data_IF_772192250982
#
_entry.id   IF_772192250982
#
_cell.length_a   1.000
_cell.length_b   1.000
_cell.length_c   1.000
_cell.angle_alpha   90.00
_cell.angle_beta   90.00
_cell.angle_gamma   90.00
#
_symmetry.space_group_name_H-M   'P 1'
#
loop_
_entity.id
_entity.type
_entity.pdbx_description
1 polymer ?
#
# COMPACT_ATOMS: atom_id res chain seq x y z
N UNK A 1 9.68 5.08 -26.75
CA UNK A 1 10.31 3.92 -26.42
C UNK A 1 9.69 3.00 -25.94
N UNK A 2 9.27 1.21 -26.27
CA UNK A 2 8.20 0.45 -26.19
C UNK A 2 8.22 0.08 -24.91
N UNK A 3 7.01 -0.16 -24.36
CA UNK A 3 6.29 -1.19 -23.33
C UNK A 3 7.01 -2.07 -23.19
N UNK A 4 8.06 -3.07 -24.10
CA UNK A 4 8.67 -3.95 -23.73
C UNK A 4 10.09 -3.76 -23.22
N UNK A 5 10.51 -3.01 -23.70
CA UNK A 5 12.16 -2.11 -22.81
C UNK A 5 11.92 -1.77 -21.16
N UNK A 6 10.99 -1.56 -20.80
CA UNK A 6 10.39 -1.44 -20.24
C UNK A 6 9.99 -2.46 -18.37
N UNK A 7 9.18 -3.33 -19.86
CA UNK A 7 9.16 -4.57 -19.00
C UNK A 7 10.45 -5.91 -18.64
N UNK A 8 11.29 -5.27 -19.95
CA UNK A 8 12.85 -6.16 -19.62
C UNK A 8 13.66 -5.91 -18.42
N UNK A 9 13.75 -4.28 -17.96
CA UNK A 9 13.64 -3.62 -17.16
C UNK A 9 13.81 -4.18 -15.83
N UNK A 10 12.26 -3.96 -15.96
CA UNK A 10 11.58 -4.55 -14.56
C UNK A 10 12.39 -6.26 -14.15
N UNK A 11 12.03 -7.29 -15.41
CA UNK A 11 12.14 -8.46 -14.94
C UNK A 11 14.00 -8.91 -14.54
N UNK A 12 14.47 -8.00 -15.52
CA UNK A 12 16.22 -8.08 -15.05
C UNK A 12 16.17 -7.38 -13.05
N UNK A 13 15.50 -6.71 -12.88
CA UNK A 13 15.41 -6.22 -11.96
C UNK A 13 15.00 -7.27 -10.93
N UNK A 14 13.72 -7.95 -11.17
CA UNK A 14 13.10 -9.15 -10.11
C UNK A 14 14.30 -9.92 -10.21
N UNK A 15 15.25 -10.57 -11.24
CA UNK A 15 16.20 -11.80 -11.20
C UNK A 15 16.84 -10.99 -10.08
N UNK A 16 17.92 -9.83 -10.55
CA UNK A 16 18.92 -9.51 -9.43
C UNK A 16 18.50 -9.20 -7.61
N UNK A 17 16.70 -9.09 -7.52
CA UNK A 17 16.59 -9.42 -6.22
C UNK A 17 16.20 -10.34 -6.09
N UNK A 18 16.27 -11.78 -6.54
CA UNK A 18 16.07 -12.81 -6.20
C UNK A 18 17.73 -13.84 -6.29
N UNK A 19 18.74 -13.18 -6.58
CA UNK A 19 20.33 -13.60 -6.85
C UNK A 19 21.37 -13.70 -5.41
N UNK A 20 21.32 -14.74 -5.00
CA UNK A 20 21.45 -15.17 -3.61
C UNK A 20 22.71 -14.69 -3.83
N UNK A 21 23.47 -13.74 -4.40
CA UNK A 21 25.13 -13.29 -4.26
C UNK A 21 25.09 -12.09 -3.58
N UNK A 22 24.31 -11.47 -3.34
CA UNK A 22 24.21 -10.07 -2.48
C UNK A 22 23.11 -9.49 -2.21
N UNK A 23 23.29 -9.02 -0.93
CA UNK A 23 22.12 -8.15 -0.04
C UNK A 23 22.18 -6.81 -0.51
N UNK A 24 21.08 -6.31 -1.46
CA UNK A 24 21.05 -4.85 -1.91
C UNK A 24 20.95 -4.17 -1.21
N UNK A 25 21.27 -2.58 -1.18
CA UNK A 25 21.35 -1.39 -0.40
C UNK A 25 20.27 -0.91 -0.13
N UNK A 26 19.68 -0.40 1.33
CA UNK A 26 18.60 0.30 1.18
C UNK A 26 18.79 1.63 0.88
N UNK A 27 20.27 1.79 0.69
CA UNK A 27 20.32 3.21 -0.49
C UNK A 27 20.59 3.33 -1.93
N UNK A 28 19.72 2.34 -2.13
CA UNK A 28 19.95 2.56 -4.03
C UNK A 28 19.13 2.27 -4.36
N UNK A 29 18.47 3.91 -4.26
CA UNK A 29 16.95 4.22 -4.94
C UNK A 29 17.12 3.96 -6.44
N UNK A 30 18.07 4.01 -7.51
CA UNK A 30 18.35 3.92 -8.62
C UNK A 30 17.57 2.25 -8.54
N UNK A 31 18.29 1.44 -7.83
CA UNK A 31 18.01 -0.01 -7.99
C UNK A 31 15.70 -0.03 -7.50
N UNK A 32 15.72 0.35 -6.75
CA UNK A 32 14.73 0.22 -5.95
C UNK A 32 13.45 0.72 -6.65
N UNK A 33 13.84 2.19 -7.50
CA UNK A 33 12.74 2.98 -8.12
C UNK A 33 12.37 2.39 -9.56
N UNK A 34 13.15 1.35 -10.25
CA UNK A 34 12.66 0.33 -11.00
C UNK A 34 11.19 -0.31 -10.60
N UNK A 35 10.71 -0.69 -9.38
CA UNK A 35 9.68 -1.70 -8.99
C UNK A 35 8.28 -0.57 -9.21
N UNK A 36 8.43 0.62 -8.91
CA UNK A 36 7.20 1.42 -9.07
C UNK A 36 7.22 2.60 -10.06
N UNK A 37 8.33 2.63 -10.91
CA UNK A 37 8.41 3.32 -12.27
C UNK A 37 7.63 3.08 -13.13
N UNK A 38 7.19 3.70 -14.72
CA UNK A 38 6.59 3.50 -15.45
C UNK A 38 6.89 1.81 -16.24
N UNK A 39 7.66 1.03 -15.33
CA UNK A 39 8.19 -0.20 -15.70
C UNK A 39 6.84 -1.38 -15.69
N UNK A 40 6.06 -0.92 -15.37
CA UNK A 40 4.66 -2.02 -15.08
C UNK A 40 3.48 -1.44 -14.44
N UNK A 41 2.28 -1.10 -15.67
CA UNK A 41 0.91 -0.01 -15.31
C UNK A 41 -0.05 -1.13 -15.62
N UNK A 42 0.10 -2.18 -15.07
CA UNK A 42 -1.12 -3.65 -14.90
C UNK A 42 -0.42 -4.33 -14.02
N UNK A 43 -1.63 -4.73 -13.26
CA UNK A 43 -1.95 -6.04 -12.46
C UNK A 43 -1.40 -7.40 -13.27
N UNK A 44 -1.89 -7.62 -14.18
CA UNK A 44 -1.50 -8.88 -15.00
C UNK A 44 -0.04 -9.25 -15.46
N UNK A 45 0.58 -7.66 -15.71
CA UNK A 45 2.41 -8.20 -15.91
C UNK A 45 2.72 -8.35 -14.64
N UNK A 46 2.70 -7.75 -13.55
CA UNK A 46 2.94 -8.00 -12.29
C UNK A 46 3.08 -8.99 -11.57
N UNK A 47 1.74 -9.89 -12.21
CA UNK A 47 2.00 -11.33 -11.59
C UNK A 47 2.31 -12.24 -12.88
N UNK A 48 2.74 -11.67 -13.90
CA UNK A 48 3.62 -12.54 -14.93
C UNK A 48 4.90 -11.91 -14.60
N UNK A 49 5.47 -11.24 -14.19
CA UNK A 49 6.53 -10.85 -14.29
C UNK A 49 7.60 -11.21 -13.30
N UNK A 50 6.66 -11.35 -11.78
CA UNK A 50 6.90 -11.68 -10.34
C UNK A 50 6.21 -12.94 -10.35
N UNK A 51 6.65 -14.55 -10.46
CA UNK A 51 6.43 -15.74 -10.09
C UNK A 51 6.45 -15.81 -8.99
N UNK A 52 5.13 -16.73 -8.38
CA UNK A 52 5.13 -17.25 -7.37
C UNK A 52 6.48 -18.01 -6.48
N UNK A 53 6.91 -18.92 -7.28
CA UNK A 53 8.55 -19.79 -7.08
C UNK A 53 9.39 -18.16 -6.52
N UNK A 54 9.54 -16.92 -6.85
CA UNK A 54 10.21 -16.19 -7.02
C UNK A 54 10.72 -15.36 -5.26
N UNK A 55 9.02 -15.27 -5.48
CA UNK A 55 8.71 -14.82 -3.99
C UNK A 55 9.17 -15.79 -3.13
N UNK A 56 8.91 -17.07 -2.87
CA UNK A 56 9.05 -18.20 -2.16
C UNK A 56 10.39 -17.91 -2.23
N UNK A 57 11.20 -18.27 -3.28
CA UNK A 57 13.08 -18.15 -3.32
C UNK A 57 13.40 -17.27 -2.54
N UNK A 58 13.04 -15.70 -2.85
CA UNK A 58 13.67 -14.31 -2.04
C UNK A 58 13.13 -14.10 -0.82
N UNK A 59 12.12 -15.19 0.17
CA UNK A 59 11.59 -15.14 1.14
C UNK A 59 12.49 -16.26 1.68
N UNK A 60 13.21 -17.41 1.56
CA UNK A 60 14.08 -18.76 2.11
C UNK A 60 14.91 -17.72 1.77
N UNK A 61 15.62 -17.46 0.46
CA UNK A 61 17.43 -17.24 0.44
C UNK A 61 17.70 -15.93 0.45
N UNK A 62 17.10 -15.06 0.76
CA UNK A 62 17.53 -13.28 0.99
C UNK A 62 16.45 -12.78 1.39
N UNK A 63 15.74 -13.05 2.63
CA UNK A 63 14.74 -12.16 3.39
C UNK A 63 14.99 -11.05 3.51
N UNK A 64 16.15 -10.69 3.74
CA UNK A 64 16.68 -9.26 3.84
C UNK A 64 15.97 -8.20 2.17
N UNK A 65 16.26 -8.57 1.42
CA UNK A 65 15.96 -7.97 0.27
C UNK A 65 14.34 -7.79 0.17
N UNK A 66 13.75 -8.99 0.34
CA UNK A 66 12.38 -8.94 0.47
C UNK A 66 11.41 -7.94 1.16
N UNK A 67 12.63 -8.08 2.85
CA UNK A 67 12.23 -6.87 3.45
C UNK A 67 12.21 -5.33 3.07
N UNK A 68 13.14 -5.09 2.52
CA UNK A 68 13.45 -3.70 2.30
C UNK A 68 12.45 -3.70 0.96
N UNK A 69 12.41 -4.21 0.00
CA UNK A 69 11.23 -4.15 -0.76
C UNK A 69 10.20 -3.72 -0.42
N UNK A 70 9.46 -4.26 0.52
CA UNK A 70 8.11 -4.14 1.19
C UNK A 70 8.15 -2.82 2.28
N UNK A 71 9.31 -2.51 2.75
CA UNK A 71 9.67 -1.18 3.90
C UNK A 71 9.81 -0.02 2.29
N UNK A 72 10.38 -0.23 1.26
CA UNK A 72 10.58 1.14 0.23
C UNK A 72 9.06 0.63 -0.12
N UNK A 73 8.21 0.07 -0.57
CA UNK A 73 6.95 0.13 -1.18
C UNK A 73 5.95 1.17 -0.32
N UNK A 74 6.36 0.84 1.29
CA UNK A 74 5.37 0.99 1.99
C UNK A 74 5.89 3.15 2.20
N UNK A 75 7.34 3.13 2.55
CA UNK A 75 7.95 4.72 1.93
C UNK A 75 7.39 5.25 1.44
N UNK A 76 7.09 4.91 -0.02
CA UNK A 76 6.51 5.32 -1.19
C UNK A 76 4.71 6.09 -1.10
N UNK A 77 4.28 5.11 -0.15
CA UNK A 77 2.87 5.15 0.50
C UNK A 77 2.75 6.36 1.18
N UNK A 78 3.50 6.34 2.33
CA UNK A 78 3.82 7.59 3.17
C UNK A 78 3.94 9.28 2.87
N UNK A 79 5.35 8.89 1.56
CA UNK A 79 5.25 9.73 1.03
C UNK A 79 4.11 10.47 -0.03
N UNK A 80 3.45 9.74 -0.56
CA UNK A 80 2.28 10.09 -1.20
C UNK A 80 1.07 10.92 -0.54
N UNK A 81 0.98 10.24 0.76
CA UNK A 81 -0.04 11.08 1.85
C UNK A 81 0.48 12.13 1.88
N UNK A 82 1.83 12.75 3.07
CA UNK A 82 2.41 13.50 2.86
C UNK A 82 2.65 14.73 1.36
N UNK A 83 2.36 14.51 0.42
CA UNK A 83 2.56 15.39 -0.88
C UNK A 83 1.20 15.37 -1.51
N UNK A 84 -0.27 14.62 -0.71
CA UNK A 84 -1.43 14.84 -0.91
C UNK A 84 -1.46 14.17 -2.19
N UNK A 85 -0.94 12.99 -2.58
CA UNK A 85 -1.18 12.17 -4.23
C UNK A 85 -1.03 13.23 -5.32
N UNK A 86 -0.51 14.32 -5.56
CA UNK A 86 -1.02 15.64 -6.20
C UNK A 86 -0.66 15.30 -7.71
N UNK A 87 0.45 14.72 -8.02
CA UNK A 87 1.17 14.57 -9.12
C UNK A 87 1.04 13.01 -9.72
N UNK A 88 0.49 13.03 -10.78
CA UNK A 88 0.30 11.83 -12.26
C UNK A 88 1.53 10.65 -11.48
N UNK A 89 2.43 10.96 -11.33
CA UNK A 89 3.74 10.26 -10.90
C UNK A 89 3.17 9.59 -9.68
N UNK A 90 3.37 10.66 -8.32
CA UNK A 90 2.88 9.71 -6.92
C UNK A 90 1.31 8.56 -7.05
N UNK A 91 0.67 8.92 -7.77
CA UNK A 91 -0.63 8.16 -8.00
C UNK A 91 -0.10 6.79 -9.49
N UNK A 92 0.91 7.29 -9.53
CA UNK A 92 1.33 5.76 -10.68
C UNK A 92 2.43 4.91 -9.65
N UNK A 93 3.07 5.62 -9.11
CA UNK A 93 4.45 5.14 -7.99
C UNK A 93 2.98 4.32 -7.27
N UNK A 94 1.77 4.92 -6.16
CA UNK A 94 1.44 3.99 -5.31
C UNK A 94 0.37 2.70 -5.74
N UNK A 95 -0.48 3.21 -7.05
CA UNK A 95 -0.62 1.92 -7.96
C UNK A 95 0.29 0.93 -8.07
N UNK A 96 1.03 1.21 -8.70
CA UNK A 96 2.47 0.36 -9.19
C UNK A 96 2.70 -0.55 -7.42
N UNK A 97 3.09 -0.01 -6.30
CA UNK A 97 3.39 -0.23 -5.08
C UNK A 97 2.36 -1.48 -4.66
N UNK A 98 0.80 -0.97 -4.79
CA UNK A 98 -0.30 -1.19 -4.64
C UNK A 98 -0.60 -2.85 -5.22
N UNK A 99 0.12 -2.73 -6.78
CA UNK A 99 -0.13 -4.06 -7.19
C UNK A 99 1.12 -5.20 -7.14
N UNK A 100 2.46 -4.70 -6.55
CA UNK A 100 3.60 -5.02 -5.94
C UNK A 100 3.15 -5.52 -4.78
N UNK A 101 2.67 -5.13 -3.64
CA UNK A 101 2.80 -5.41 -2.37
C UNK A 101 1.76 -6.53 -2.57
N UNK A 102 0.50 -6.13 -2.86
CA UNK A 102 -0.77 -7.50 -3.20
C UNK A 102 -0.04 -8.63 -3.40
N UNK A 103 0.97 -8.34 -4.72
CA UNK A 103 1.29 -9.88 -5.55
C UNK A 103 2.03 -10.53 -4.29
N UNK A 104 3.19 -9.52 -3.53
CA UNK A 104 4.48 -10.55 -2.67
C UNK A 104 4.04 -10.50 -1.35
N UNK A 105 2.91 -9.98 -0.37
CA UNK A 105 2.38 -10.07 0.86
C UNK A 105 1.52 -11.60 0.97
N UNK A 106 0.80 -11.78 0.24
CA UNK A 106 0.37 -13.54 0.78
C UNK A 106 1.40 -14.38 0.45
N UNK A 107 2.78 -14.27 0.11
CA UNK A 107 3.57 -15.41 0.18
C UNK A 107 4.33 -14.85 1.58
N UNK A 108 4.80 -13.77 1.96
CA UNK A 108 4.74 -13.63 3.25
C UNK A 108 4.37 -14.13 4.27
N UNK A 109 2.80 -14.15 4.38
CA UNK A 109 2.48 -14.86 5.42
C UNK A 109 2.36 -15.85 5.53
N UNK A 110 2.76 -16.96 4.19
CA UNK A 110 3.00 -17.82 4.56
C UNK A 110 4.04 -18.98 5.67
N UNK A 111 4.54 -17.86 6.10
CA UNK A 111 6.17 -18.10 6.65
C UNK A 111 5.86 -17.27 8.55
N UNK A 112 5.28 -17.78 9.52
CA UNK A 112 5.13 -17.51 10.59
C UNK A 112 6.14 -16.13 11.10
N UNK A 113 7.45 -16.84 10.97
CA UNK A 113 8.43 -15.79 11.25
C UNK A 113 8.82 -14.35 10.80
N UNK A 114 7.67 -14.16 9.58
CA UNK A 114 7.45 -13.08 9.07
C UNK A 114 6.71 -12.17 9.55
N UNK A 115 5.94 -12.47 10.63
CA UNK A 115 5.04 -11.91 11.09
C UNK A 115 5.38 -10.62 12.20
N UNK A 116 6.78 -10.76 12.72
CA UNK A 116 7.55 -10.57 13.68
C UNK A 116 7.67 -9.26 12.35
N UNK A 117 7.96 -9.60 11.26
CA UNK A 117 8.95 -8.24 10.20
C UNK A 117 8.04 -7.20 9.92
N UNK A 118 6.59 -7.89 9.39
CA UNK A 118 6.05 -6.37 8.50
C UNK A 118 4.68 -5.94 10.00
N UNK A 119 5.15 -6.24 11.28
CA UNK A 119 4.23 -6.09 12.12
C UNK A 119 5.32 -5.60 13.04
N UNK A 120 6.60 -5.72 12.96
CA UNK A 120 7.22 -5.01 14.18
C UNK A 120 7.83 -3.44 13.62
N UNK A 121 7.17 -2.81 14.43
CA UNK A 121 8.06 -1.97 15.23
C UNK A 121 9.39 -1.58 14.28
N UNK A 122 9.54 -0.57 12.91
CA UNK A 122 10.88 -0.14 12.98
C UNK A 122 11.66 0.75 14.19
N UNK A 123 13.00 0.37 13.77
CA UNK A 123 13.77 1.48 15.19
C UNK A 123 13.52 2.73 14.74
N UNK A 124 12.66 3.15 15.48
CA UNK A 124 12.19 4.73 15.70
C UNK A 124 13.63 6.08 16.03
N UNK A 125 13.38 6.58 15.59
CA UNK A 125 14.24 7.92 15.89
C UNK A 125 14.37 8.23 17.20
N UNK A 126 15.18 8.59 18.29
CA UNK A 126 15.32 8.83 19.85
C UNK A 126 14.21 9.36 19.87
N UNK A 127 13.18 8.93 20.80
CA UNK A 127 11.88 9.04 21.64
C UNK A 127 10.39 8.66 21.45
N UNK A 128 10.31 8.66 19.68
CA UNK A 128 8.71 7.46 19.79
C UNK A 128 8.95 6.38 19.90
N UNK A 129 7.27 5.76 20.12
CA UNK A 129 7.49 4.47 20.49
C UNK A 129 7.23 3.70 18.64
N UNK A 130 8.00 2.70 18.25
CA UNK A 130 8.19 2.31 16.88
C UNK A 130 6.89 2.01 16.45
N UNK A 131 7.11 2.72 15.09
CA UNK A 131 5.95 2.05 14.02
C UNK A 131 6.03 1.17 13.05
N UNK A 132 4.75 -0.19 13.53
CA UNK A 132 5.11 -2.08 12.61
C UNK A 132 4.53 -0.62 11.16
N UNK A 133 5.68 -1.16 10.28
CA UNK A 133 5.62 -1.21 8.88
C UNK A 133 3.74 -1.40 8.23
N UNK A 134 3.05 -2.57 8.81
CA UNK A 134 1.76 -2.81 8.40
C UNK A 134 0.80 -1.81 8.77
N UNK A 135 1.15 -1.17 9.74
CA UNK A 135 0.25 -0.23 10.28
C UNK A 135 0.72 1.54 9.95
N UNK A 136 1.89 1.85 9.07
CA UNK A 136 1.84 2.86 8.41
C UNK A 136 1.66 2.58 6.75
N UNK A 137 1.81 1.47 6.58
CA UNK A 137 1.35 1.11 4.95
C UNK A 137 -0.96 1.25 5.26
N UNK A 138 -0.96 0.54 5.89
CA UNK A 138 -2.47 0.66 6.42
C UNK A 138 -3.35 1.98 6.96
N UNK A 139 -2.43 2.59 7.25
CA UNK A 139 -2.84 4.34 7.79
C UNK A 139 -2.83 4.95 5.90
N UNK A 140 -1.78 4.86 5.34
CA UNK A 140 -1.23 5.74 4.16
C UNK A 140 -2.30 5.05 3.40
N UNK A 141 -2.84 3.70 3.18
CA UNK A 141 -4.15 3.36 2.25
C UNK A 141 -5.73 3.98 2.55
N UNK A 142 -6.09 4.53 4.19
CA UNK A 142 -6.88 4.52 4.49
C UNK A 142 -6.85 5.92 4.14
N UNK A 143 -6.02 6.57 4.03
CA UNK A 143 -5.72 8.53 4.03
C UNK A 143 -5.73 8.31 2.40
N UNK A 144 -5.37 7.52 1.79
CA UNK A 144 -5.37 7.69 0.12
C UNK A 144 -6.73 7.37 -0.57
N UNK A 145 -7.44 6.58 0.63
CA UNK A 145 -9.11 5.95 -0.26
C UNK A 145 -10.06 7.26 -0.15
N UNK A 146 -9.67 8.72 0.53
CA UNK A 146 -10.17 9.38 0.23
C UNK A 146 -9.49 10.87 0.06
N UNK A 147 -8.59 10.50 -0.84
CA UNK A 147 -7.65 11.62 -1.10
C UNK A 147 -8.51 12.28 -2.21
N UNK A 148 -8.38 13.53 -2.39
CA UNK A 148 -8.50 13.99 -3.54
C UNK A 148 -8.35 14.11 -4.56
N UNK A 149 -9.11 14.51 -6.14
CA UNK A 149 -8.39 14.18 -7.52
C UNK A 149 -7.80 13.03 -7.56
N UNK A 150 -7.44 12.06 -6.21
CA UNK A 150 -6.66 10.63 -6.56
C UNK A 150 -8.02 9.58 -6.53
N UNK A 151 -8.91 9.92 -5.75
CA UNK A 151 -9.72 8.87 -5.41
C UNK A 151 -10.90 9.16 -5.23
N UNK A 152 -11.22 10.88 -4.74
CA UNK A 152 -12.54 11.16 -4.62
C UNK A 152 -12.56 12.49 -5.44
N UNK A 153 -13.17 13.33 -5.74
CA UNK A 153 -13.52 14.57 -6.41
C UNK A 153 -13.47 15.39 -5.54
N UNK A 154 -12.73 16.46 -5.73
CA UNK A 154 -12.18 17.92 -5.29
C UNK A 154 -12.98 18.51 -4.84
N UNK A 155 -13.40 19.07 -3.70
CA UNK A 155 -14.46 20.41 -3.30
C UNK A 155 -14.11 21.49 -3.86
N UNK A 156 -13.19 21.81 -4.25
CA UNK A 156 -12.48 22.80 -4.17
C UNK A 156 -13.35 23.70 -5.21
N UNK A 157 -13.78 24.97 -4.76
CA UNK A 157 -14.30 26.10 -5.30
C UNK A 157 -13.05 26.98 -5.62
N UNK A 158 -11.92 26.91 -6.71
CA UNK A 158 -11.41 27.97 -7.44
C UNK A 158 -10.68 29.04 -6.08
N UNK A 159 -9.38 28.15 -5.63
CA UNK A 159 -8.88 29.15 -4.66
C UNK A 159 -7.30 28.33 -4.76
N UNK A 160 -6.37 28.94 -4.37
CA UNK A 160 -4.96 29.15 -4.56
C UNK A 160 -4.49 27.39 -4.28
N UNK A 161 -3.52 27.09 -4.73
CA UNK A 161 -3.07 25.44 -5.02
C UNK A 161 -2.33 25.53 -3.66
N UNK A 162 -2.93 24.92 -2.45
CA UNK A 162 -2.31 24.52 -1.22
C UNK A 162 -3.13 23.31 -1.10
N UNK A 163 -2.01 22.14 -1.12
CA UNK A 163 -2.45 21.08 -0.94
C UNK A 163 -3.01 20.90 0.64
N UNK A 164 -4.00 19.73 0.31
CA UNK A 164 -4.76 19.50 1.97
C UNK A 164 -4.25 18.58 2.47
N UNK A 165 -4.63 18.93 3.43
CA UNK A 165 -3.45 17.90 4.65
C UNK A 165 -4.63 17.15 4.53
N UNK A 166 -4.05 15.55 4.00
CA UNK A 166 -4.90 14.42 4.44
C UNK A 166 -5.34 14.19 5.42
N UNK A 167 -4.81 14.57 6.35
CA UNK A 167 -4.98 13.67 7.93
C UNK A 167 -6.15 14.79 8.66
N UNK A 168 -6.39 15.85 7.69
CA UNK A 168 -7.47 16.73 8.47
C UNK A 168 -8.84 16.56 6.83
N UNK A 169 -8.96 16.04 6.74
CA UNK A 169 -9.94 15.63 5.67
C UNK A 169 -10.87 14.97 6.10
N UNK A 170 -12.06 15.42 5.99
CA UNK A 170 -13.34 14.97 6.35
C UNK A 170 -13.69 13.98 5.81
N UNK A 171 -14.08 12.93 6.18
CA UNK A 171 -13.89 11.77 4.52
C UNK A 171 -15.43 11.75 4.70
N UNK A 172 -16.52 12.17 5.73
CA UNK A 172 -17.69 12.22 5.56
C UNK A 172 -18.47 12.92 4.12
N UNK A 173 -17.49 14.00 3.81
CA UNK A 173 -17.45 15.18 2.85
C UNK A 173 -17.22 14.05 1.57
N UNK A 174 -16.99 13.00 1.29
CA UNK A 174 -16.26 12.47 0.02
C UNK A 174 -16.68 10.57 0.34
N UNK A 175 -17.67 10.56 0.36
CA UNK A 175 -18.79 9.13 0.61
C UNK A 175 -18.83 8.89 -0.40
N UNK A 176 -18.31 7.53 -0.99
CA UNK A 176 -18.05 7.06 -2.60
C UNK A 176 -19.77 6.80 -3.22
N UNK A 177 -20.75 6.18 -2.13
CA UNK A 177 -22.07 5.93 -2.53
C UNK A 177 -23.27 6.73 -1.52
N UNK A 178 -24.35 6.64 -1.93
CA UNK A 178 -25.32 6.98 -1.39
C UNK A 178 -26.08 5.48 -0.40
N UNK A 179 -26.10 6.66 1.01
CA UNK A 179 -26.43 5.64 1.98
C UNK A 179 -26.91 6.42 3.58
N UNK A 180 -27.00 5.95 4.55
CA UNK A 180 -27.70 5.92 5.90
C UNK A 180 -26.43 7.37 5.97
N UNK A 181 -27.16 8.37 6.07
CA UNK A 181 -26.75 10.12 6.61
C UNK A 181 -26.28 10.52 4.72
N UNK A 182 -26.81 10.40 4.07
CA UNK A 182 -26.07 10.91 2.57
C UNK A 182 -27.38 10.15 1.25
N UNK A 183 -27.66 11.49 1.17
CA UNK A 183 -28.85 10.74 -0.14
C UNK A 183 -28.65 10.95 -1.55
N UNK A 184 -27.53 11.27 -1.81
CA UNK A 184 -26.80 11.64 -3.17
C UNK A 184 -25.61 11.30 -3.39
N UNK A 185 -24.89 9.93 -4.15
CA UNK A 185 -24.11 9.94 -4.45
C UNK A 185 -23.01 10.72 -5.62
N UNK A 186 -21.82 11.23 -5.05
CA UNK A 186 -21.01 11.90 -6.09
C UNK A 186 -20.83 11.05 -7.54
N UNK A 187 -20.61 12.42 -8.28
CA UNK A 187 -20.26 11.81 -9.99
C UNK A 187 -19.51 10.64 -9.81
N UNK A 188 -19.68 9.84 -10.90
CA UNK A 188 -19.22 8.57 -11.23
C UNK A 188 -18.16 8.88 -11.56
N UNK A 189 -16.69 8.03 -11.47
CA UNK A 189 -15.29 8.15 -11.81
C UNK A 189 -14.90 7.41 -11.93
N UNK A 190 -14.42 6.45 -13.20
CA UNK A 190 -14.60 4.63 -13.35
C UNK A 190 -12.37 5.00 -12.92
N UNK A 191 -11.46 6.10 -13.10
CA UNK A 191 -10.69 6.31 -12.93
C UNK A 191 -10.54 5.93 -11.36
N UNK A 192 -11.16 6.81 -10.35
CA UNK A 192 -11.54 7.19 -9.22
C UNK A 192 -11.92 5.49 -8.42
N UNK A 193 -12.89 5.25 -9.31
CA UNK A 193 -13.14 3.43 -8.88
C UNK A 193 -12.33 2.28 -8.96
N UNK A 194 -11.11 2.18 -10.00
CA UNK A 194 -10.12 1.85 -10.66
C UNK A 194 -9.03 1.86 -9.22
N UNK A 195 -8.51 3.02 -8.79
CA UNK A 195 -8.01 3.41 -7.69
C UNK A 195 -8.01 3.21 -6.61
N UNK A 196 -9.81 3.01 -5.96
CA UNK A 196 -10.12 2.62 -5.07
C UNK A 196 -9.83 0.74 -5.08
N UNK A 197 -10.54 0.15 -5.90
CA UNK A 197 -10.61 -0.84 -5.97
C UNK A 197 -8.93 -1.54 -5.59
N UNK A 198 -8.13 -0.90 -6.56
CA UNK A 198 -6.22 -1.48 -6.12
C UNK A 198 -6.26 -1.51 -4.59
N UNK A 199 -6.17 -0.06 -4.22
CA UNK A 199 -6.32 -0.10 -3.19
C UNK A 199 -7.15 -0.74 -1.52
N UNK A 200 -8.60 -0.64 -2.14
CA UNK A 200 -9.17 -2.12 -1.40
C UNK A 200 -8.33 -3.08 -1.28
N UNK A 201 -8.08 -4.13 -2.53
CA UNK A 201 -7.38 -5.35 -2.72
C UNK A 201 -6.20 -5.30 -2.01
N UNK A 202 -5.66 -4.26 -1.50
CA UNK A 202 -3.92 -4.22 -1.19
C UNK A 202 -4.91 -4.22 0.48
N UNK A 203 -5.63 -3.74 0.58
CA UNK A 203 -5.97 -3.64 2.34
C UNK A 203 -6.77 -4.78 2.48
N UNK A 204 -7.70 -5.79 1.69
CA UNK A 204 -8.23 -6.61 1.96
C UNK A 204 -6.61 -8.29 2.05
N UNK A 205 -5.86 -7.84 1.29
CA UNK A 205 -4.63 -8.50 1.29
C UNK A 205 -3.77 -8.22 2.46
N UNK A 206 -3.90 -7.54 3.38
CA UNK A 206 -3.14 -7.00 4.21
C UNK A 206 -3.74 -7.72 6.01
N UNK A 207 -5.25 -7.97 5.56
CA UNK A 207 -5.83 -9.01 6.44
C UNK A 207 -6.22 -10.68 6.08
N UNK A 208 -5.54 -10.86 4.89
CA UNK A 208 -6.15 -12.11 4.43
C UNK A 208 -5.14 -13.55 5.19
N UNK A 209 -3.99 -12.38 6.00
CA UNK A 209 -3.16 -13.59 7.15
C UNK A 209 -3.32 -15.16 7.38
N UNK A 210 -4.83 -14.62 7.96
CA UNK A 210 -5.56 -15.85 8.52
C UNK A 210 -5.90 -16.57 7.52
N UNK A 211 -6.27 -16.75 6.04
CA UNK A 211 -5.86 -17.91 5.24
C UNK A 211 -4.68 -18.80 4.84
N UNK A 212 -3.59 -17.53 5.10
CA UNK A 212 -2.44 -18.34 4.69
C UNK A 212 -1.89 -19.36 6.18
N UNK A 213 -2.22 -19.29 7.39
CA UNK A 213 -1.78 -19.59 8.53
C UNK A 213 -2.56 -21.26 8.72
N UNK A 214 -1.68 -22.02 8.93
CA UNK A 214 -2.67 -23.51 8.72
C UNK A 214 -2.86 -23.74 10.38
N UNK A 215 -1.93 -23.00 11.51
CA UNK A 215 -2.10 -23.10 12.94
C UNK A 215 -2.98 -22.11 13.43
N UNK A 216 -4.55 -22.33 13.60
CA UNK A 216 -5.54 -20.92 13.89
C UNK A 216 -5.64 -20.98 15.34
N UNK A 217 -4.05 -21.28 16.34
CA UNK A 217 -3.97 -21.08 17.40
C UNK A 217 -3.94 -19.35 17.98
N UNK A 218 -3.64 -18.42 17.10
CA UNK A 218 -3.76 -16.78 17.26
C UNK A 218 -4.91 -16.39 17.00
N UNK A 219 -5.87 -16.41 17.78
CA UNK A 219 -7.20 -15.29 17.10
C UNK A 219 -6.31 -14.13 16.64
N UNK A 220 -6.94 -13.82 15.17
CA UNK A 220 -6.86 -12.68 14.39
C UNK A 220 -7.08 -10.92 15.50
N UNK A 221 -7.34 -10.96 16.56
CA UNK A 221 -7.73 -10.13 16.92
C UNK A 221 -6.59 -9.76 18.81
N UNK A 222 -6.02 -10.52 19.11
CA UNK A 222 -4.71 -10.03 19.78
C UNK A 222 -3.77 -9.37 19.39
N UNK A 223 -3.35 -9.55 17.73
CA UNK A 223 -2.01 -8.75 17.51
C UNK A 223 -2.66 -7.33 16.52
N UNK A 224 -3.96 -7.12 15.62
CA UNK A 224 -4.41 -6.32 15.39
C UNK A 224 -4.55 -5.17 16.40
N UNK A 225 -3.60 -4.61 16.21
CA UNK A 225 -4.12 -3.27 17.45
C UNK A 225 -5.02 -2.77 18.08
N UNK A 226 -5.62 -2.52 18.80
CA UNK A 226 -6.91 -2.28 19.13
C UNK A 226 -6.66 -0.85 18.41
N UNK A 227 -5.68 0.24 18.56
CA UNK A 227 -5.56 1.54 18.01
C UNK A 227 -5.90 1.15 16.39
N UNK A 228 -5.63 0.26 15.97
CA UNK A 228 -5.60 0.31 14.55
C UNK A 228 -7.30 -0.40 14.10
N UNK A 229 -7.59 -1.07 14.62
CA UNK A 229 -9.02 -1.50 14.59
C UNK A 229 -10.20 0.35 14.97
N UNK A 230 -9.35 0.57 16.21
CA UNK A 230 -10.11 2.22 16.37
C UNK A 230 -9.90 2.85 15.32
N UNK A 231 -8.39 3.11 14.46
CA UNK A 231 -8.23 4.43 13.67
C UNK A 231 -9.01 3.74 12.44
N UNK A 232 -9.27 2.94 11.41
CA UNK A 232 -10.37 2.04 10.54
C UNK A 232 -11.28 2.53 11.05
N UNK A 233 -11.71 2.07 12.31
CA UNK A 233 -13.47 2.52 13.31
C UNK A 233 -13.31 3.78 13.81
N UNK A 234 -12.24 4.32 13.32
CA UNK A 234 -12.65 6.14 14.26
C UNK A 234 -13.11 7.02 12.62
N UNK A 235 -12.15 6.60 11.31
CA UNK A 235 -13.03 7.10 10.08
C UNK A 235 -14.16 6.41 9.73
N UNK A 236 -14.45 5.24 10.35
CA UNK A 236 -15.78 4.65 10.22
C UNK A 236 -16.64 5.28 10.92
N UNK A 237 -16.19 5.35 12.48
CA UNK A 237 -16.90 6.11 13.22
C UNK A 237 -17.63 7.28 13.42
N UNK A 238 -16.46 8.66 12.47
CA UNK A 238 -17.13 9.47 12.07
C UNK A 238 -18.25 9.47 11.13
N UNK A 239 -18.26 8.43 10.25
CA UNK A 239 -19.46 8.08 9.40
C UNK A 239 -20.71 7.59 10.30
N UNK A 240 -20.68 6.89 11.44
CA UNK A 240 -21.83 6.68 11.85
C UNK A 240 -22.29 7.26 13.25
N UNK A 241 -21.47 8.42 13.72
CA UNK A 241 -22.24 9.56 14.93
C UNK A 241 -22.31 10.36 14.08
N UNK A 242 -22.43 10.72 13.07
CA UNK A 242 -23.20 11.69 12.33
C UNK A 242 -24.75 11.49 11.92
N UNK A 243 -25.44 9.79 12.07
CA UNK A 243 -26.40 9.45 12.13
C UNK A 243 -27.11 9.61 13.02
#
# INVERSE_FOLDING_TARGET
>A
MGNADTKLVFRKAVVQLTSKTQTISSEDNDFWDQFWSETVTNVQDVFTLVPASEIRLLREDVPANLATLCYKAVEKFVRAVENSCRTQQDQNTVLNCSRLLTRVLPYVFEEPDWENIFWSSLPAGKGDPPIPLAHSLCSAICDLLFCPDFTVASNRKTGPDKAEDLHAVDSCEYIWEKGVGFAQSPVKNATFESNRTELLRLLLTCFSQAIYSPNQSKVFCEDVNPIFVISILKHFNLLTQQI
#
